data_IF_773047595686
#
_entry.id   IF_773047595686
#
_cell.length_a   1.000
_cell.length_b   1.000
_cell.length_c   1.000
_cell.angle_alpha   90.00
_cell.angle_beta   90.00
_cell.angle_gamma   90.00
#
_symmetry.space_group_name_H-M   'P 1'
#
loop_
_entity.id
_entity.type
_entity.pdbx_description
1 polymer ?
#
# COMPACT_ATOMS: atom_id res chain seq x y z
N UNK A 1 -16.07 21.39 8.81
CA UNK A 1 -14.82 21.27 8.23
C UNK A 1 -15.62 20.36 6.99
N UNK A 2 -14.68 20.43 5.57
CA UNK A 2 -15.32 19.68 4.31
C UNK A 2 -14.38 18.48 4.52
N UNK A 3 -14.87 17.50 4.40
CA UNK A 3 -14.25 15.93 4.59
C UNK A 3 -14.77 15.16 3.28
N UNK A 4 -13.14 14.65 2.71
CA UNK A 4 -13.86 14.07 1.20
C UNK A 4 -13.38 12.41 2.01
N UNK A 5 -14.16 11.84 0.97
CA UNK A 5 -14.29 10.52 0.76
C UNK A 5 -13.31 9.71 -0.58
N UNK A 6 -11.97 9.04 0.30
CA UNK A 6 -11.05 8.45 -1.07
C UNK A 6 -11.00 7.00 -0.48
N UNK A 7 -10.88 6.17 -1.33
CA UNK A 7 -10.14 4.56 -1.44
C UNK A 7 -9.00 4.57 -1.49
N UNK A 8 -8.15 3.62 0.00
CA UNK A 8 -7.71 3.83 -0.19
C UNK A 8 -7.05 2.10 0.10
N UNK A 9 -5.67 1.55 -0.27
CA UNK A 9 -5.21 0.47 0.32
C UNK A 9 -5.80 0.08 0.86
N UNK A 10 -6.02 -1.53 1.50
CA UNK A 10 -6.51 -2.06 2.65
C UNK A 10 -5.21 -1.89 3.45
N UNK A 11 -5.06 -1.87 4.85
CA UNK A 11 -3.55 -1.23 5.18
C UNK A 11 -3.24 -3.09 5.97
N UNK A 12 -4.38 -3.85 6.54
CA UNK A 12 -4.31 -5.05 6.71
C UNK A 12 -3.25 -6.17 5.80
N UNK A 13 -3.44 -5.98 4.81
CA UNK A 13 -2.61 -6.69 3.77
C UNK A 13 -2.35 -5.97 2.62
N UNK A 14 -2.00 -5.09 2.75
CA UNK A 14 -1.19 -4.46 1.60
C UNK A 14 -1.34 -4.11 0.10
N UNK A 15 -3.16 -4.01 0.19
CA UNK A 15 -3.77 -4.23 -0.88
C UNK A 15 -4.42 -5.33 -1.48
N UNK A 16 -4.16 -6.41 -0.61
CA UNK A 16 -4.37 -7.52 -0.88
C UNK A 16 -5.33 -8.13 -0.98
N UNK A 17 -6.62 -8.19 -1.90
CA UNK A 17 -7.73 -8.64 -2.11
C UNK A 17 -8.19 -9.79 -1.32
N UNK A 18 -7.60 -10.88 -1.69
CA UNK A 18 -7.77 -12.59 -1.38
C UNK A 18 -6.08 -13.00 -1.44
N UNK A 19 -6.36 -13.52 0.11
CA UNK A 19 -4.82 -14.06 0.31
C UNK A 19 -5.39 -15.41 0.35
N UNK A 20 -3.78 -16.13 0.92
CA UNK A 20 -3.50 -17.46 0.77
C UNK A 20 -4.36 -18.33 1.88
N UNK A 21 -5.43 -19.15 1.89
CA UNK A 21 -5.88 -19.73 2.83
C UNK A 21 -5.74 -21.20 3.56
N UNK A 22 -5.29 -21.80 2.66
CA UNK A 22 -4.37 -23.33 2.92
C UNK A 22 -4.46 -24.24 1.88
N UNK A 23 -3.49 -25.09 1.31
CA UNK A 23 -3.38 -26.13 0.42
C UNK A 23 -4.72 -27.43 0.52
N UNK A 24 -5.86 -27.58 -0.42
CA UNK A 24 -6.70 -28.66 -0.73
C UNK A 24 -6.16 -28.96 -2.17
N UNK A 25 -6.68 -30.67 -1.75
CA UNK A 25 -6.75 -31.31 -3.01
C UNK A 25 -7.98 -31.19 -3.96
N UNK A 26 -8.16 -31.21 -5.30
CA UNK A 26 -9.36 -31.45 -6.52
C UNK A 26 -9.82 -32.40 -6.05
N UNK A 27 -10.76 -32.54 -7.30
CA UNK A 27 -11.37 -34.05 -7.63
C UNK A 27 -10.32 -34.65 -8.46
N UNK A 28 -9.18 -34.46 -9.18
CA UNK A 28 -8.57 -35.20 -9.47
C UNK A 28 -7.13 -35.41 -9.22
N UNK A 29 -7.24 -35.01 -7.71
CA UNK A 29 -5.99 -35.46 -6.66
C UNK A 29 -4.91 -34.30 -6.76
N UNK A 30 -5.24 -33.51 -7.48
CA UNK A 30 -3.82 -32.05 -7.35
C UNK A 30 -4.11 -31.06 -6.60
N UNK A 31 -3.48 -30.87 -6.01
CA UNK A 31 -2.90 -30.11 -5.05
C UNK A 31 -2.98 -28.35 -5.29
N UNK A 32 -3.69 -27.62 -4.89
CA UNK A 32 -3.96 -26.12 -4.95
C UNK A 32 -4.08 -24.93 -3.48
N UNK A 33 -3.69 -23.89 -4.04
CA UNK A 33 -3.83 -23.01 -2.56
C UNK A 33 -5.16 -22.44 -2.87
N UNK A 34 -5.53 -22.53 -2.09
CA UNK A 34 -7.39 -21.90 -1.72
C UNK A 34 -7.01 -20.34 -1.35
N UNK A 35 -7.90 -19.38 -2.15
CA UNK A 35 -7.68 -18.08 -1.52
C UNK A 35 -8.72 -17.85 -0.79
N UNK A 36 -8.92 -17.27 0.11
CA UNK A 36 -10.07 -16.20 1.06
C UNK A 36 -9.83 -14.78 0.65
N UNK A 37 -11.04 -13.96 0.88
CA UNK A 37 -10.77 -12.56 0.78
C UNK A 37 -10.83 -12.19 2.02
N UNK A 38 -9.96 -10.54 1.92
CA UNK A 38 -9.78 -10.19 3.13
C UNK A 38 -10.88 -10.21 4.04
N UNK A 39 -10.88 -10.57 5.53
CA UNK A 39 -12.07 -9.74 6.08
C UNK A 39 -12.47 -8.50 6.36
N UNK A 40 -11.26 -7.77 6.44
CA UNK A 40 -11.63 -5.67 6.22
C UNK A 40 -12.02 -5.27 4.95
N UNK A 41 -11.53 -5.72 4.11
CA UNK A 41 -12.33 -5.24 2.46
C UNK A 41 -12.74 -6.56 1.99
N UNK A 42 -13.26 -7.25 2.51
CA UNK A 42 -13.64 -8.56 1.54
C UNK A 42 -13.44 -8.44 -0.04
N UNK A 43 -12.48 -8.51 0.04
CA UNK A 43 -12.13 -8.57 -1.53
C UNK A 43 -11.93 -7.28 -2.63
N UNK A 44 -12.19 -6.57 -2.06
CA UNK A 44 -12.00 -5.51 -2.48
C UNK A 44 -10.78 -5.07 -2.55
N UNK A 45 -9.86 -5.23 -2.13
CA UNK A 45 -8.13 -4.59 -1.33
C UNK A 45 -8.41 -3.18 -1.31
N UNK A 46 -9.15 -2.54 -1.08
CA UNK A 46 -8.94 -1.29 -1.08
C UNK A 46 -10.20 -0.63 0.08
N UNK A 47 -10.03 0.22 0.79
CA UNK A 47 -11.18 0.33 1.73
C UNK A 47 -11.50 2.28 1.96
N UNK A 48 -12.71 2.91 2.21
CA UNK A 48 -12.76 3.80 2.07
C UNK A 48 -12.04 4.53 3.47
N UNK A 49 -11.47 6.03 3.50
CA UNK A 49 -11.04 6.20 4.43
C UNK A 49 -11.92 8.10 3.72
N UNK A 50 -12.01 9.01 5.42
CA UNK A 50 -12.70 10.18 4.83
C UNK A 50 -11.11 11.14 5.43
N UNK A 51 -10.75 11.94 4.40
CA UNK A 51 -9.70 12.59 4.94
C UNK A 51 -10.21 14.06 4.82
N UNK A 52 -9.16 15.07 5.43
CA UNK A 52 -9.45 16.35 5.24
C UNK A 52 -9.14 17.32 3.92
N UNK A 53 -9.94 18.09 3.56
CA UNK A 53 -9.38 18.70 2.34
C UNK A 53 -7.60 18.68 1.74
N UNK A 54 -6.71 19.28 3.48
CA UNK A 54 -5.68 19.41 3.05
C UNK A 54 -5.00 18.49 2.70
N UNK A 55 -5.30 17.26 3.67
CA UNK A 55 -4.64 15.55 2.94
C UNK A 55 -4.77 15.38 1.64
N UNK A 56 -6.25 15.97 1.32
CA UNK A 56 -6.29 15.35 -0.19
C UNK A 56 -6.00 16.37 -1.60
N UNK A 57 -5.74 17.58 -1.24
CA UNK A 57 -5.00 18.38 -1.77
C UNK A 57 -3.48 18.36 -1.49
N UNK A 58 -2.97 17.33 -0.62
CA UNK A 58 -1.19 16.91 -0.82
C UNK A 58 -1.55 15.64 -1.91
N UNK A 59 -2.71 14.84 -1.88
CA UNK A 59 -2.51 13.11 -2.66
C UNK A 59 -2.64 13.92 -4.14
N UNK A 60 -3.96 14.93 -4.38
CA UNK A 60 -3.68 15.39 -5.61
C UNK A 60 -2.39 16.23 -6.35
N UNK A 61 -1.86 16.91 -5.43
CA UNK A 61 -0.29 17.16 -5.53
C UNK A 61 0.93 16.32 -6.00
N UNK A 62 0.75 15.04 -5.27
CA UNK A 62 1.47 13.97 -5.50
C UNK A 62 1.20 13.25 -7.05
N UNK A 63 0.06 13.01 -7.45
CA UNK A 63 -0.58 12.28 -8.64
C UNK A 63 0.37 13.44 -9.94
N UNK A 64 0.01 14.70 -9.26
CA UNK A 64 0.39 15.73 -10.38
C UNK A 64 1.81 15.56 -10.80
N UNK A 65 2.43 15.08 -9.81
CA UNK A 65 4.01 15.19 -10.00
C UNK A 65 4.58 14.48 -10.89
N UNK A 66 5.63 14.83 -11.96
CA UNK A 66 6.40 13.43 -12.95
C UNK A 66 7.44 13.19 -12.23
N UNK A 67 7.59 13.63 -10.44
CA UNK A 67 8.81 12.79 -9.77
C UNK A 67 10.36 12.72 -10.17
N UNK A 68 10.56 13.55 -11.09
CA UNK A 68 11.83 14.04 -11.83
C UNK A 68 12.83 14.26 -10.55
N UNK A 69 12.27 15.00 -9.47
CA UNK A 69 13.59 14.95 -8.71
C UNK A 69 13.22 13.92 -7.19
N UNK A 70 14.23 12.81 -7.06
CA UNK A 70 14.10 11.98 -5.96
C UNK A 70 14.83 12.22 -5.29
N UNK A 71 15.43 11.92 -4.05
CA UNK A 71 16.23 11.61 -3.04
C UNK A 71 15.95 10.80 -1.89
N UNK A 72 17.08 10.18 -1.68
CA UNK A 72 16.84 9.12 -0.74
C UNK A 72 17.07 9.61 1.15
N UNK A 73 15.61 8.95 1.45
CA UNK A 73 15.76 9.82 3.24
C UNK A 73 15.89 8.50 4.04
N UNK A 74 16.49 8.52 5.10
CA UNK A 74 16.54 7.43 6.42
C UNK A 74 17.45 7.20 7.06
N UNK A 75 17.47 6.09 7.72
CA UNK A 75 19.47 5.39 8.32
C UNK A 75 19.14 3.95 8.06
N UNK A 76 20.56 3.32 8.78
CA UNK A 76 20.36 2.01 8.57
C UNK A 76 20.60 2.04 10.37
N UNK A 77 19.59 1.21 10.74
CA UNK A 77 19.79 0.68 12.40
C UNK A 77 19.99 -0.17 12.83
N UNK A 78 20.51 -0.55 14.17
CA UNK A 78 21.07 -1.31 14.79
C UNK A 78 20.56 -1.56 16.11
N UNK A 79 20.11 -3.35 16.56
CA UNK A 79 19.11 -3.18 17.55
C UNK A 79 19.60 -5.31 17.54
N UNK A 80 19.62 -5.17 19.01
CA UNK A 80 19.47 -6.62 19.45
C UNK A 80 20.34 -7.46 18.69
N UNK A 81 21.41 -7.18 17.94
CA UNK A 81 22.27 -7.85 16.99
C UNK A 81 21.80 -7.85 15.31
N UNK A 82 20.20 -7.40 15.18
CA UNK A 82 19.97 -7.36 13.77
C UNK A 82 20.43 -5.36 13.11
N UNK A 83 20.01 -6.28 12.04
CA UNK A 83 20.49 -4.69 10.83
C UNK A 83 19.12 -4.41 10.30
N UNK A 84 19.01 -3.30 10.40
CA UNK A 84 17.59 -2.92 9.50
C UNK A 84 17.56 -1.83 9.14
N UNK A 85 16.79 -0.95 8.00
CA UNK A 85 17.19 0.57 7.77
C UNK A 85 15.72 0.63 7.28
N UNK A 86 15.21 2.32 6.92
CA UNK A 86 14.14 2.93 7.04
C UNK A 86 14.55 3.73 5.84
N UNK A 87 15.25 3.42 4.58
CA UNK A 87 15.67 4.66 3.88
C UNK A 87 14.43 4.27 2.69
N UNK A 88 13.97 5.04 2.25
CA UNK A 88 12.85 5.55 1.29
C UNK A 88 13.11 6.83 0.71
N UNK A 89 13.01 6.51 -0.75
CA UNK A 89 12.84 7.29 -1.97
C UNK A 89 11.91 8.30 -1.84
N UNK A 90 11.88 9.23 -1.58
CA UNK A 90 11.18 10.66 -1.58
C UNK A 90 11.14 11.55 -2.59
N UNK A 91 9.92 11.79 -2.97
CA UNK A 91 9.97 12.64 -4.33
C UNK A 91 10.38 14.40 -4.02
N UNK A 92 11.19 14.87 -3.73
CA UNK A 92 11.79 16.49 -3.19
C UNK A 92 10.58 17.54 -3.62
N UNK A 93 10.22 17.60 -4.40
CA UNK A 93 9.10 18.37 -4.84
C UNK A 93 7.40 18.34 -4.54
N UNK A 94 7.12 17.03 -4.77
CA UNK A 94 6.06 16.62 -3.41
C UNK A 94 5.92 16.23 -2.37
N UNK A 95 6.67 15.82 -2.00
CA UNK A 95 7.06 14.81 -0.58
C UNK A 95 6.62 13.34 -0.60
N UNK A 96 6.12 12.68 -2.16
CA UNK A 96 5.41 11.54 -2.27
C UNK A 96 6.80 10.52 -1.63
N UNK A 97 6.26 9.55 -0.90
CA UNK A 97 7.04 8.32 -0.87
C UNK A 97 6.84 7.57 -2.19
N UNK A 98 8.33 7.04 -2.57
CA UNK A 98 7.78 6.32 -3.50
C UNK A 98 8.05 4.91 -3.83
N UNK A 99 8.37 4.57 -3.02
CA UNK A 99 8.47 2.69 -2.18
C UNK A 99 7.06 2.31 -2.18
N UNK A 100 6.21 3.52 -1.53
CA UNK A 100 4.69 2.80 -1.17
C UNK A 100 4.29 3.11 -2.43
N UNK A 101 3.63 1.37 -2.62
CA UNK A 101 2.43 0.97 -3.86
C UNK A 101 1.24 2.00 -3.96
N UNK A 102 1.37 3.00 -4.97
CA UNK A 102 -0.06 3.49 -5.05
C UNK A 102 -0.94 2.85 -6.04
N UNK A 103 -2.22 3.92 -5.45
CA UNK A 103 -3.48 2.93 -5.99
C UNK A 103 -3.56 2.61 -7.72
N UNK A 104 -2.71 3.02 -8.34
CA UNK A 104 -1.98 3.12 -9.78
C UNK A 104 -1.74 1.89 -10.13
N UNK A 105 -0.55 1.53 -9.63
CA UNK A 105 0.01 0.07 -9.45
C UNK A 105 -0.38 -0.78 -9.62
N UNK A 106 -1.87 -1.23 -9.48
CA UNK A 106 -2.70 -2.10 -9.22
C UNK A 106 -3.74 -2.28 -10.61
N UNK A 107 -3.98 -1.11 -11.74
CA UNK A 107 -4.32 -0.86 -12.18
C UNK A 107 -4.12 -1.74 -13.61
#
# INVERSE_FOLDING_TARGET
MLKVHVLDYCPHYDGQAYLPSGEVVDHLGCRYMRYAPCPHCSGGGTLGKWVSLGEFAKLLKQELCKHNHTATQGSIHFSAGDVWDNIQEVCIGCGANLDQKTLGDFI
#
